data_IF_023231303140
#
_entry.id   IF_023231303140
#
_cell.length_a   1.000
_cell.length_b   1.000
_cell.length_c   1.000
_cell.angle_alpha   90.00
_cell.angle_beta   90.00
_cell.angle_gamma   90.00
#
_symmetry.space_group_name_H-M   'P 1'
#
loop_
_entity.id
_entity.type
_entity.pdbx_description
1 polymer ?
#
# COMPACT_ATOMS: atom_id res chain seq x y z
N UNK A 1 -12.15 5.03 -7.76
CA UNK A 1 -10.69 5.09 -6.75
C UNK A 1 -10.37 3.77 -7.13
N UNK A 2 -9.28 3.30 -8.07
CA UNK A 2 -8.79 1.83 -7.40
C UNK A 2 -7.29 1.60 -6.21
N UNK A 3 -7.89 1.43 -5.23
CA UNK A 3 -7.34 1.80 -4.22
C UNK A 3 -6.02 0.61 -4.42
N UNK A 4 -4.32 1.44 -3.84
CA UNK A 4 -3.62 0.32 -4.43
C UNK A 4 -2.74 0.61 -3.17
N UNK A 5 -2.61 -0.47 -2.54
CA UNK A 5 -1.88 -0.77 -1.42
C UNK A 5 -1.66 -1.89 -1.15
N UNK A 6 0.22 -2.03 -1.32
CA UNK A 6 1.24 -3.20 -0.42
C UNK A 6 1.11 -3.20 0.83
N UNK A 7 0.93 -3.72 1.77
CA UNK A 7 0.93 -3.99 2.97
C UNK A 7 2.15 -5.38 2.99
N UNK A 8 3.12 -5.38 3.88
CA UNK A 8 4.02 -6.24 4.27
C UNK A 8 4.53 -6.25 6.02
N UNK A 9 3.99 -7.39 6.63
CA UNK A 9 4.25 -7.37 7.89
C UNK A 9 5.53 -8.24 8.37
N UNK A 10 6.20 -8.10 9.30
CA UNK A 10 7.47 -9.32 10.11
C UNK A 10 6.40 -9.35 11.54
N UNK A 11 7.97 -9.74 12.16
CA UNK A 11 7.32 -10.24 13.51
C UNK A 11 6.62 -8.89 14.45
N UNK A 12 7.89 -7.90 14.45
CA UNK A 12 7.91 -6.83 15.12
C UNK A 12 7.28 -5.36 14.40
N UNK A 13 7.22 -5.50 13.44
CA UNK A 13 7.15 -4.43 12.24
C UNK A 13 5.80 -4.55 11.12
N UNK A 14 5.72 -3.33 10.82
CA UNK A 14 4.85 -3.13 9.62
C UNK A 14 4.82 -2.46 8.59
N UNK A 15 5.29 -2.55 7.17
CA UNK A 15 5.33 -1.61 6.12
C UNK A 15 3.95 -1.13 5.23
N UNK A 16 3.83 -0.24 4.78
CA UNK A 16 2.43 -0.22 3.82
C UNK A 16 3.08 1.07 2.70
N UNK A 17 3.33 0.37 1.85
CA UNK A 17 3.67 1.25 0.29
C UNK A 17 2.24 1.56 0.07
N UNK A 18 1.36 2.51 -0.86
CA UNK A 18 0.41 2.99 -1.31
C UNK A 18 1.17 4.01 -2.60
N UNK A 19 -0.48 4.15 -3.52
CA UNK A 19 -0.23 5.56 -4.39
C UNK A 19 -1.03 5.06 -5.61
N UNK A 20 -0.37 5.23 -6.59
CA UNK A 20 -0.74 5.49 -8.07
C UNK A 20 -0.42 3.79 -8.92
N UNK A 21 1.08 3.68 -8.37
CA UNK A 21 1.60 2.42 -8.83
C UNK A 21 0.83 1.09 -8.70
N UNK A 22 0.37 0.34 -9.76
CA UNK A 22 -0.18 -0.98 -10.01
C UNK A 22 1.29 -2.10 -9.95
N UNK A 23 0.38 -2.96 -9.40
CA UNK A 23 1.33 -4.29 -9.07
C UNK A 23 2.03 -4.52 -10.55
N UNK A 24 2.47 -4.13 -10.94
CA UNK A 24 3.06 -4.34 -12.86
C UNK A 24 4.29 -3.63 -12.96
N UNK A 25 5.11 -4.68 -13.75
CA UNK A 25 6.48 -4.29 -13.60
C UNK A 25 6.51 -2.68 -14.63
N UNK A 26 6.07 -1.94 -14.91
CA UNK A 26 6.04 -1.03 -16.04
C UNK A 26 5.72 0.46 -14.59
N UNK A 27 4.70 -0.30 -14.36
CA UNK A 27 4.24 1.10 -12.81
C UNK A 27 5.74 1.05 -12.01
N UNK A 28 6.55 -0.03 -11.68
CA UNK A 28 7.22 0.06 -10.36
C UNK A 28 8.64 0.80 -11.30
N UNK A 29 8.85 0.59 -12.67
CA UNK A 29 10.33 0.65 -13.21
C UNK A 29 10.50 1.64 -14.01
N UNK A 30 9.34 2.16 -14.73
CA UNK A 30 9.08 3.35 -15.97
C UNK A 30 8.39 4.26 -15.46
N UNK A 31 6.99 4.21 -15.36
CA UNK A 31 5.94 4.94 -15.03
C UNK A 31 6.52 6.11 -14.22
N UNK A 32 6.19 7.31 -14.24
CA UNK A 32 6.16 7.91 -13.38
C UNK A 32 4.67 7.83 -12.25
N UNK A 33 5.30 7.51 -11.01
CA UNK A 33 3.75 7.02 -10.64
C UNK A 33 4.15 7.68 -9.04
N UNK A 34 3.21 8.13 -8.39
CA UNK A 34 3.27 8.82 -7.04
C UNK A 34 3.41 7.64 -5.91
N UNK A 35 4.34 7.15 -5.18
CA UNK A 35 4.32 5.59 -3.92
C UNK A 35 4.61 6.75 -2.98
N UNK A 36 3.94 6.26 -1.85
CA UNK A 36 4.05 7.10 -0.32
C UNK A 36 4.35 5.45 0.51
N UNK A 37 5.32 5.57 1.17
CA UNK A 37 5.67 4.40 2.54
C UNK A 37 5.19 4.84 3.54
N UNK A 38 4.45 3.98 4.70
CA UNK A 38 4.04 4.35 5.95
C UNK A 38 4.71 2.83 6.70
N UNK A 39 4.97 2.95 7.81
CA UNK A 39 5.53 2.25 8.79
C UNK A 39 5.06 2.28 10.05
N UNK A 40 5.33 0.98 10.51
CA UNK A 40 4.42 1.08 12.09
C UNK A 40 3.04 1.20 12.28
N UNK A 41 2.78 1.90 13.08
CA UNK A 41 1.29 2.19 13.31
C UNK A 41 0.80 2.77 11.62
N UNK A 42 1.40 3.96 11.20
CA UNK A 42 0.83 3.90 10.18
C UNK A 42 0.46 2.98 8.75
N UNK A 43 1.22 1.67 8.89
CA UNK A 43 1.01 0.40 8.33
C UNK A 43 -0.42 -0.17 8.77
N UNK A 44 -0.74 -0.13 10.13
CA UNK A 44 -1.37 -1.01 10.26
C UNK A 44 -2.50 -0.25 9.89
N UNK A 45 -3.00 0.99 10.31
CA UNK A 45 -4.13 2.00 9.95
C UNK A 45 -4.27 2.36 8.53
N UNK A 46 -3.09 2.26 7.53
CA UNK A 46 -3.39 2.13 6.10
C UNK A 46 -4.51 0.62 5.73
N UNK A 47 -4.15 -0.58 6.25
CA UNK A 47 -4.42 -1.96 6.21
C UNK A 47 -5.58 -1.77 6.36
N UNK A 48 -6.17 -1.63 7.99
CA UNK A 48 -7.25 -1.73 8.36
C UNK A 48 -8.54 -0.86 7.35
N UNK A 49 -8.02 0.18 7.25
CA UNK A 49 -8.96 1.17 6.17
C UNK A 49 -8.76 0.40 4.65
N UNK A 50 -8.21 -0.14 4.14
CA UNK A 50 -8.28 -0.87 2.90
C UNK A 50 -9.30 -2.29 3.39
N UNK A 51 -9.50 -3.02 4.11
CA UNK A 51 -9.97 -4.02 4.19
C UNK A 51 -11.41 -3.44 4.21
N UNK A 52 -11.40 -2.64 5.36
CA UNK A 52 -13.17 -1.19 5.35
C UNK A 52 -13.57 -1.86 4.00
N UNK A 53 -12.98 -0.68 3.15
CA UNK A 53 -13.17 -0.50 1.80
C UNK A 53 -13.58 -1.66 0.68
N UNK A 54 -13.12 -2.85 1.21
CA UNK A 54 -13.41 -4.51 0.79
C UNK A 54 -14.60 -5.33 1.45
N UNK A 55 -15.19 -4.39 2.52
CA UNK A 55 -16.24 -5.31 2.66
C UNK A 55 -17.58 -5.03 2.73
N UNK A 56 -17.98 -4.05 1.30
CA UNK A 56 -18.66 -4.02 0.94
C UNK A 56 -19.82 -5.03 0.48
#
# INVERSE_FOLDING_TARGET
MHYKLLTIWDEDSAFAVGGSANLTKAAWTRNDEFIFHVEGRGAYQAQERFDTLLQK
#
